data_IF_530476827327
#
_entry.id   IF_530476827327
#
_cell.length_a   1.000
_cell.length_b   1.000
_cell.length_c   1.000
_cell.angle_alpha   90.00
_cell.angle_beta   90.00
_cell.angle_gamma   90.00
#
_symmetry.space_group_name_H-M   'P 1'
#
loop_
_entity.id
_entity.type
_entity.pdbx_description
1 polymer ?
#
# COMPACT_ATOMS: atom_id res chain seq x y z
N UNK A 1 16.30 22.57 -25.07
CA UNK A 1 16.98 21.92 -24.58
C UNK A 1 17.72 21.73 -23.44
N UNK A 2 17.07 21.38 -22.60
CA UNK A 2 17.28 20.53 -21.30
C UNK A 2 16.71 19.30 -20.89
N UNK A 3 17.47 18.22 -21.33
CA UNK A 3 16.83 16.98 -21.45
C UNK A 3 17.94 15.57 -20.48
N UNK A 4 19.37 16.10 -20.84
CA UNK A 4 20.34 15.17 -20.19
C UNK A 4 19.99 15.01 -19.01
N UNK A 5 21.05 16.29 -18.26
CA UNK A 5 20.75 16.12 -16.76
C UNK A 5 19.22 16.31 -16.15
N UNK A 6 18.44 16.30 -15.81
CA UNK A 6 17.46 16.04 -15.95
C UNK A 6 16.87 14.78 -15.83
N UNK A 7 17.40 13.64 -16.61
CA UNK A 7 17.11 12.35 -16.59
C UNK A 7 18.43 11.39 -16.02
N UNK A 8 19.23 12.15 -16.14
CA UNK A 8 20.41 11.66 -15.29
C UNK A 8 20.35 11.69 -13.87
N UNK A 9 20.00 12.93 -13.24
CA UNK A 9 19.18 12.74 -11.62
C UNK A 9 18.39 11.96 -11.39
N UNK A 10 17.08 11.95 -11.82
CA UNK A 10 16.28 10.95 -11.77
C UNK A 10 16.59 9.60 -12.07
N UNK A 11 17.15 9.07 -12.76
CA UNK A 11 17.90 7.68 -12.37
C UNK A 11 18.55 7.56 -11.65
N UNK A 12 19.48 8.58 -11.00
CA UNK A 12 20.35 8.15 -9.52
C UNK A 12 19.47 8.31 -8.69
N UNK A 13 18.05 8.75 -8.38
CA UNK A 13 17.59 8.64 -7.00
C UNK A 13 16.73 7.65 -7.57
N UNK A 14 15.92 7.11 -8.41
CA UNK A 14 15.48 5.76 -8.52
C UNK A 14 16.63 4.64 -7.82
N UNK A 15 17.66 4.69 -8.35
CA UNK A 15 19.37 3.89 -8.07
C UNK A 15 19.09 4.17 -6.83
N UNK A 16 19.78 5.02 -6.19
CA UNK A 16 19.61 5.25 -4.54
C UNK A 16 18.32 4.67 -3.82
N UNK A 17 17.36 4.76 -4.46
CA UNK A 17 16.38 4.49 -3.42
C UNK A 17 16.40 3.20 -3.62
N UNK A 18 16.40 1.94 -5.04
CA UNK A 18 16.40 0.65 -4.96
C UNK A 18 17.55 0.25 -4.02
N UNK A 19 18.89 0.73 -3.68
CA UNK A 19 19.67 0.82 -2.61
C UNK A 19 19.40 0.62 -1.67
N UNK A 20 18.86 1.40 -1.02
CA UNK A 20 17.90 1.46 0.37
C UNK A 20 16.45 0.50 0.78
N UNK A 21 15.98 0.52 0.01
CA UNK A 21 14.68 -0.54 -0.49
C UNK A 21 15.23 -1.98 -0.06
N UNK A 22 16.36 -2.51 -1.02
CA UNK A 22 17.01 -3.59 -0.77
C UNK A 22 17.57 -4.05 0.64
N UNK A 23 18.02 -2.73 1.67
CA UNK A 23 18.45 -2.54 2.50
C UNK A 23 17.53 -2.48 3.93
N UNK A 24 16.18 -2.01 3.49
CA UNK A 24 14.95 -2.40 4.26
C UNK A 24 14.61 -3.61 4.35
N UNK A 25 14.49 -4.21 2.96
CA UNK A 25 13.73 -5.91 2.76
C UNK A 25 14.69 -6.58 3.60
N UNK A 26 16.12 -6.67 3.38
CA UNK A 26 17.12 -7.58 3.93
C UNK A 26 16.78 -7.53 5.95
N UNK A 27 16.59 -6.08 6.57
CA UNK A 27 16.36 -5.69 7.41
C UNK A 27 15.43 -6.48 8.17
N UNK A 28 14.32 -6.79 7.16
CA UNK A 28 12.75 -7.20 7.28
C UNK A 28 13.41 -8.30 7.43
N UNK A 29 13.58 -8.54 6.68
CA UNK A 29 14.31 -10.68 6.48
C UNK A 29 14.62 -10.93 7.99
N UNK A 30 15.97 -10.46 7.99
CA UNK A 30 16.76 -10.74 9.27
C UNK A 30 15.67 -10.68 10.34
N UNK A 31 14.73 -10.00 10.82
CA UNK A 31 13.53 -9.94 11.79
C UNK A 31 12.76 -10.76 11.40
N UNK A 32 12.47 -11.44 10.84
CA UNK A 32 11.86 -12.42 10.41
C UNK A 32 9.77 -11.72 10.13
N UNK A 33 9.93 -10.17 9.81
CA UNK A 33 8.88 -9.52 9.22
C UNK A 33 8.38 -9.57 7.71
N UNK A 34 7.42 -9.72 7.63
CA UNK A 34 6.60 -9.94 6.44
C UNK A 34 6.61 -7.77 6.62
N UNK A 35 6.38 -7.49 5.30
CA UNK A 35 5.93 -5.79 5.29
C UNK A 35 5.35 -5.58 3.74
N UNK A 36 4.51 -5.35 4.05
CA UNK A 36 2.63 -5.04 2.95
C UNK A 36 2.60 -3.37 2.88
N UNK A 37 2.83 -3.28 1.50
CA UNK A 37 2.82 -1.32 1.27
C UNK A 37 1.62 -1.32 0.49
N UNK A 38 0.62 -0.50 1.17
CA UNK A 38 -1.19 -0.01 0.79
C UNK A 38 -0.58 0.93 -0.14
N UNK A 39 -1.07 0.85 -1.15
CA UNK A 39 -0.94 2.03 -2.11
C UNK A 39 -2.41 2.28 -2.55
N UNK A 40 -2.80 3.34 -3.23
CA UNK A 40 -4.25 3.77 -3.27
C UNK A 40 -4.65 5.23 -3.69
N UNK A 41 -5.39 5.64 -4.19
CA UNK A 41 -5.96 6.79 -3.95
C UNK A 41 -6.34 7.23 -2.65
N UNK A 42 -6.78 8.76 -2.69
CA UNK A 42 -7.14 9.44 -1.40
C UNK A 42 -8.50 9.02 -1.32
N UNK A 43 -8.82 8.37 -0.25
CA UNK A 43 -10.13 8.03 0.38
C UNK A 43 -10.44 6.39 0.08
N UNK A 44 -9.64 6.00 -0.42
CA UNK A 44 -9.94 4.79 -1.15
C UNK A 44 -10.40 3.78 -0.38
N UNK A 45 -9.37 3.89 0.76
CA UNK A 45 -10.27 3.33 1.79
C UNK A 45 -8.97 2.28 3.30
N UNK A 46 -7.71 2.91 2.35
CA UNK A 46 -6.06 2.03 2.82
C UNK A 46 -6.25 2.23 4.41
N UNK A 47 -6.72 2.94 5.37
CA UNK A 47 -6.63 3.16 6.46
C UNK A 47 -7.85 2.19 7.20
N UNK A 48 -9.13 2.18 6.68
CA UNK A 48 -9.57 1.44 7.22
C UNK A 48 -8.99 0.00 6.94
N UNK A 49 -8.43 -0.41 6.13
CA UNK A 49 -8.67 -1.58 5.29
C UNK A 49 -7.12 -2.24 6.67
N UNK A 50 -6.43 -1.66 6.83
CA UNK A 50 -5.46 -1.75 7.90
C UNK A 50 -5.95 -1.76 9.50
N UNK A 51 -7.13 -1.33 9.59
CA UNK A 51 -7.75 -0.85 10.79
C UNK A 51 -8.21 -3.13 11.04
N UNK A 52 -9.02 -2.84 9.39
CA UNK A 52 -9.97 -4.61 9.26
C UNK A 52 -8.78 -5.37 9.72
N UNK A 53 -7.69 -5.24 9.40
CA UNK A 53 -6.24 -6.21 8.87
C UNK A 53 -5.80 -6.51 10.44
N UNK A 54 -5.60 -5.28 11.30
CA UNK A 54 -5.11 -5.37 12.77
C UNK A 54 -5.98 -6.24 13.80
N UNK A 55 -7.50 -5.75 13.66
CA UNK A 55 -8.66 -6.39 14.22
C UNK A 55 -8.86 -8.19 14.08
N UNK A 56 -8.31 -8.45 12.86
CA UNK A 56 -9.02 -9.53 12.56
C UNK A 56 -7.69 -10.85 12.38
N UNK A 57 -6.78 -10.12 12.11
CA UNK A 57 -5.08 -11.30 12.13
C UNK A 57 -4.70 -11.52 13.65
N UNK A 58 -4.45 -13.06 13.60
CA UNK A 58 -3.76 -13.25 14.54
C UNK A 58 -2.22 -13.36 14.40
N UNK A 59 -1.54 -11.81 14.20
CA UNK A 59 -0.02 -11.68 13.85
C UNK A 59 -0.14 -10.67 14.69
N UNK A 60 1.12 -10.38 15.25
CA UNK A 60 1.46 -8.69 15.50
C UNK A 60 2.25 -8.12 14.81
N UNK A 61 1.18 -6.82 14.44
CA UNK A 61 1.27 -5.78 13.70
C UNK A 61 2.39 -4.81 14.14
N UNK A 62 2.96 -4.31 13.28
CA UNK A 62 3.60 -2.90 13.25
C UNK A 62 2.87 -2.16 12.24
N UNK A 63 2.78 -0.80 12.10
CA UNK A 63 2.32 0.41 11.38
C UNK A 63 3.60 1.36 10.94
N UNK A 64 3.59 1.20 9.77
CA UNK A 64 4.08 2.75 9.22
C UNK A 64 3.17 3.71 8.70
N UNK A 65 2.32 4.62 9.14
CA UNK A 65 1.47 6.06 8.96
C UNK A 65 2.08 6.93 7.55
N UNK A 66 1.97 7.00 6.31
CA UNK A 66 3.16 8.30 5.32
C UNK A 66 1.54 9.00 5.00
N UNK A 67 1.42 10.29 5.01
CA UNK A 67 0.45 11.07 4.93
C UNK A 67 1.43 12.55 4.86
N UNK A 68 0.51 13.57 4.45
CA UNK A 68 1.17 15.34 5.22
C UNK A 68 1.11 15.35 5.99
N UNK A 69 -0.21 14.83 6.98
CA UNK A 69 -0.19 14.96 8.16
C UNK A 69 -0.55 13.47 8.89
N UNK A 70 0.37 12.79 9.04
CA UNK A 70 0.54 11.37 9.41
C UNK A 70 -0.50 11.27 10.60
N UNK A 71 0.06 11.90 11.30
CA UNK A 71 -1.01 11.87 13.26
C UNK A 71 -2.50 11.42 13.39
N UNK A 72 -3.10 11.53 12.14
CA UNK A 72 -4.85 11.19 12.16
C UNK A 72 -4.47 9.69 11.43
N UNK A 73 -4.16 9.51 10.78
CA UNK A 73 -3.96 7.79 11.06
C UNK A 73 -3.07 7.10 11.48
N UNK A 74 -2.06 7.73 11.93
CA UNK A 74 -0.77 6.92 13.02
C UNK A 74 -2.20 6.64 14.50
N UNK A 75 -2.45 7.86 14.91
CA UNK A 75 -3.40 7.96 16.05
C UNK A 75 -4.88 7.06 15.95
N UNK A 76 -5.62 6.25 14.93
CA UNK A 76 -6.40 5.20 14.42
C UNK A 76 -5.36 4.30 14.90
N UNK A 77 -4.19 4.06 14.09
CA UNK A 77 -3.54 2.33 14.34
C UNK A 77 -3.40 2.14 16.13
N UNK A 78 -2.90 3.80 16.76
CA UNK A 78 -2.33 3.33 18.18
C UNK A 78 -3.53 2.80 19.07
N UNK A 79 -4.87 2.99 18.50
CA UNK A 79 -5.59 2.74 19.26
C UNK A 79 -6.12 1.33 19.32
N UNK A 80 -5.30 0.73 18.70
CA UNK A 80 -5.31 -1.11 18.61
C UNK A 80 -4.22 -1.16 19.39
N UNK A 81 -3.15 -0.72 19.87
CA UNK A 81 -2.10 -1.02 20.80
C UNK A 81 -1.36 -1.34 20.05
N UNK A 82 -1.23 -1.11 18.55
CA UNK A 82 -0.05 -1.57 18.19
C UNK A 82 0.89 -0.62 17.90
N UNK A 83 2.07 -0.89 17.73
CA UNK A 83 3.59 0.10 17.48
C UNK A 83 3.36 0.56 16.19
N UNK A 84 3.50 1.75 16.16
CA UNK A 84 3.01 2.78 14.95
C UNK A 84 4.44 3.75 14.64
N UNK A 85 4.36 4.05 13.60
CA UNK A 85 5.51 5.03 13.25
C UNK A 85 4.86 6.06 11.79
N UNK A 86 4.29 7.20 12.50
CA UNK A 86 4.08 8.36 11.98
C UNK A 86 4.71 8.67 10.79
N UNK A 87 5.07 8.94 9.86
CA UNK A 87 5.57 9.68 8.88
C UNK A 87 5.40 11.21 8.21
N UNK A 88 5.34 12.28 7.99
CA UNK A 88 5.23 13.19 7.83
C UNK A 88 5.99 13.57 6.16
N UNK A 89 4.87 13.55 5.35
CA UNK A 89 5.78 13.92 3.88
C UNK A 89 5.91 15.10 3.40
N UNK A 90 5.54 15.88 4.33
CA UNK A 90 5.33 17.63 3.96
C UNK A 90 4.64 17.76 2.81
N UNK A 91 5.80 17.72 1.61
CA UNK A 91 5.24 17.93 0.26
C UNK A 91 5.48 16.82 -1.04
N UNK A 92 5.95 16.01 -0.41
CA UNK A 92 5.82 14.65 -1.27
C UNK A 92 4.96 14.15 -1.36
N UNK A 93 5.02 13.45 -2.31
CA UNK A 93 3.62 12.91 -2.59
C UNK A 93 3.68 10.90 -3.33
N UNK A 94 5.42 10.66 -2.54
CA UNK A 94 5.09 9.51 -2.03
C UNK A 94 6.12 9.55 -1.02
N UNK A 95 5.97 7.81 -0.33
CA UNK A 95 7.57 7.75 0.61
C UNK A 95 8.26 7.21 0.09
N UNK A 96 9.40 7.07 0.17
CA UNK A 96 10.86 6.54 -0.48
C UNK A 96 11.27 5.79 0.71
N UNK A 97 12.15 4.66 0.35
CA UNK A 97 12.74 3.89 1.42
C UNK A 97 13.86 4.93 2.30
N UNK A 98 14.10 5.74 1.97
CA UNK A 98 14.85 6.67 3.30
C UNK A 98 14.31 6.83 4.29
N UNK A 99 13.25 7.11 3.96
CA UNK A 99 12.04 7.69 4.87
C UNK A 99 11.96 6.39 5.92
N UNK A 100 11.49 4.90 5.21
CA UNK A 100 11.08 3.74 5.43
C UNK A 100 12.01 3.09 6.07
N UNK A 101 13.56 3.25 6.17
CA UNK A 101 14.31 2.86 6.74
C UNK A 101 14.69 3.30 8.40
N UNK A 102 14.06 4.84 8.29
CA UNK A 102 14.46 5.62 9.87
C UNK A 102 13.12 5.13 10.98
N UNK A 103 11.90 5.03 9.76
CA UNK A 103 10.92 4.06 10.47
C UNK A 103 11.32 2.64 11.09
N UNK A 104 11.86 1.96 10.44
CA UNK A 104 12.34 0.94 10.99
C UNK A 104 13.31 0.89 12.33
N UNK A 105 14.13 1.75 12.37
CA UNK A 105 14.61 2.20 13.92
C UNK A 105 13.88 2.41 14.76
N UNK A 106 12.56 2.74 14.85
CA UNK A 106 11.84 2.94 15.53
C UNK A 106 10.67 2.04 16.29
N UNK A 107 10.61 1.19 15.29
CA UNK A 107 10.21 0.02 15.25
C UNK A 107 10.42 -1.03 16.09
N UNK A 108 9.72 -1.91 17.17
CA UNK A 108 10.12 -3.02 17.64
C UNK A 108 10.41 -4.51 16.75
N UNK A 109 11.13 -4.53 15.48
CA UNK A 109 11.24 -5.50 14.88
C UNK A 109 11.01 -6.71 15.70
N UNK A 110 12.01 -7.06 16.73
CA UNK A 110 11.93 -8.39 17.05
C UNK A 110 10.19 -9.03 17.71
N UNK A 111 9.45 -8.16 17.80
CA UNK A 111 8.23 -8.59 18.70
C UNK A 111 7.12 -8.25 17.49
N UNK A 112 7.78 -8.32 16.33
CA UNK A 112 6.57 -8.50 15.41
C UNK A 112 6.45 -9.21 14.62
N UNK A 113 5.49 -9.84 13.20
CA UNK A 113 5.10 -10.55 12.47
C UNK A 113 4.91 -10.00 11.24
N UNK A 114 4.55 -8.82 11.28
CA UNK A 114 3.93 -8.29 10.12
C UNK A 114 3.94 -6.94 10.21
N UNK A 115 4.51 -6.31 9.47
CA UNK A 115 4.62 -4.78 9.00
C UNK A 115 4.13 -3.52 7.83
N UNK A 116 2.62 -3.02 7.93
CA UNK A 116 2.09 -2.66 7.44
C UNK A 116 2.04 -0.86 6.85
N UNK A 117 2.60 -0.78 5.78
CA UNK A 117 2.94 0.70 5.30
C UNK A 117 1.55 1.22 4.59
N UNK A 118 1.19 2.52 5.12
CA UNK A 118 0.06 2.88 4.84
C UNK A 118 0.63 4.41 4.03
N UNK A 119 0.81 4.00 2.44
CA UNK A 119 1.36 5.10 1.28
C UNK A 119 0.75 6.08 1.37
N UNK A 120 1.45 7.24 0.68
CA UNK A 120 0.23 8.46 0.42
C UNK A 120 -0.82 7.93 -0.58
N UNK A 121 -1.78 8.74 -0.52
CA UNK A 121 -2.80 8.92 -1.22
C UNK A 121 -2.91 9.12 -2.63
N UNK A 122 -2.05 8.51 -3.29
CA UNK A 122 -1.67 8.79 -5.07
C UNK A 122 -1.33 7.43 -5.84
N UNK A 123 -2.22 7.86 -7.33
CA UNK A 123 -1.79 6.54 -7.57
C UNK A 123 -0.79 6.82 -8.98
N UNK A 124 0.21 7.64 -8.55
CA UNK A 124 0.83 8.21 -9.72
C UNK A 124 2.58 8.30 -9.16
N UNK A 125 2.92 8.74 -8.51
CA UNK A 125 3.97 9.31 -7.60
C UNK A 125 4.85 7.81 -6.83
N UNK A 126 3.98 6.60 -6.45
CA UNK A 126 4.78 5.72 -5.53
C UNK A 126 5.09 4.34 -6.65
N UNK A 127 4.38 4.69 -7.67
CA UNK A 127 4.96 3.21 -8.56
C UNK A 127 6.52 3.30 -8.68
N UNK A 128 6.97 4.38 -8.54
CA UNK A 128 8.29 4.48 -8.92
C UNK A 128 9.45 4.18 -8.03
N UNK A 129 9.07 4.43 -6.20
CA UNK A 129 9.68 4.22 -5.32
C UNK A 129 9.00 3.26 -4.41
N UNK A 130 9.73 2.14 -4.93
CA UNK A 130 10.08 0.99 -4.03
C UNK A 130 10.27 1.43 -2.24
N UNK A 131 10.16 0.50 -1.90
CA UNK A 131 10.04 0.55 -0.04
C UNK A 131 10.55 -0.76 0.62
N UNK A 132 11.13 -1.33 -0.14
CA UNK A 132 11.96 -2.50 0.57
C UNK A 132 10.64 -3.58 1.01
N UNK A 133 9.40 -3.41 0.77
CA UNK A 133 8.07 -4.22 1.02
C UNK A 133 8.17 -5.62 0.06
N UNK A 134 7.17 -6.61 1.01
CA UNK A 134 7.26 -7.87 0.06
C UNK A 134 6.27 -7.97 -0.69
N UNK A 135 5.33 -7.51 -0.49
CA UNK A 135 3.85 -6.93 -1.44
C UNK A 135 3.67 -5.79 -1.51
N UNK A 136 2.92 -5.72 -2.39
CA UNK A 136 2.02 -3.99 -2.88
C UNK A 136 0.60 -4.44 -3.22
N UNK A 137 -0.39 -3.62 -2.23
CA UNK A 137 -1.96 -3.55 -2.30
C UNK A 137 -2.16 -2.46 -2.79
N UNK A 138 -2.53 -2.48 -3.97
CA UNK A 138 -3.48 -1.48 -4.60
C UNK A 138 -5.00 -1.27 -4.75
N UNK A 139 -5.48 -0.48 -3.58
CA UNK A 139 -6.85 -0.22 -3.39
C UNK A 139 -7.22 1.05 -3.53
N UNK A 140 -8.15 0.84 -4.68
CA UNK A 140 -8.71 1.90 -4.99
C UNK A 140 -10.47 1.58 -4.95
N UNK A 141 -11.35 2.52 -5.13
CA UNK A 141 -12.95 2.13 -4.66
C UNK A 141 -13.77 2.77 -5.46
N UNK A 142 -15.25 2.24 -6.07
CA UNK A 142 -16.18 2.14 -6.41
C UNK A 142 -16.59 3.93 -6.72
N UNK A 143 -16.44 4.81 -5.62
CA UNK A 143 -16.76 6.47 -5.79
C UNK A 143 -15.60 7.12 -6.38
N UNK A 144 -14.52 6.66 -7.12
CA UNK A 144 -12.95 7.24 -7.55
C UNK A 144 -13.85 7.06 -8.89
N UNK A 145 -14.90 6.00 -9.47
CA UNK A 145 -15.31 6.27 -10.84
C UNK A 145 -14.37 5.29 -11.61
N UNK A 146 -15.46 4.07 -12.33
CA UNK A 146 -15.06 2.95 -13.12
C UNK A 146 -13.66 2.94 -14.02
N UNK A 147 -13.56 4.18 -14.30
CA UNK A 147 -12.45 4.48 -15.81
C UNK A 147 -10.83 5.13 -14.78
N UNK A 148 -11.23 4.39 -13.37
CA UNK A 148 -9.56 5.00 -12.67
C UNK A 148 -8.53 3.75 -12.82
N UNK A 149 -8.86 2.73 -12.58
CA UNK A 149 -7.84 1.85 -13.55
C UNK A 149 -7.22 1.95 -14.76
N UNK A 150 -8.03 1.85 -15.52
CA UNK A 150 -7.41 2.12 -17.15
C UNK A 150 -6.69 3.51 -17.40
N UNK A 151 -7.06 4.84 -16.49
CA UNK A 151 -6.05 5.84 -16.90
C UNK A 151 -4.60 6.09 -15.80
N UNK A 152 -4.67 4.48 -14.83
CA UNK A 152 -3.55 4.45 -13.77
C UNK A 152 -2.45 3.35 -13.83
N UNK A 153 -2.40 2.57 -15.48
CA UNK A 153 -2.14 1.33 -15.34
C UNK A 153 -0.96 1.12 -14.87
N UNK A 154 0.37 1.77 -14.56
CA UNK A 154 1.33 1.49 -14.08
C UNK A 154 1.64 1.18 -13.06
N UNK A 155 0.52 1.95 -11.87
CA UNK A 155 0.50 1.26 -10.75
C UNK A 155 -0.15 -0.11 -10.63
N UNK A 156 -0.80 -0.48 -11.25
CA UNK A 156 -1.54 -1.86 -11.56
C UNK A 156 -0.65 -3.21 -11.67
N UNK A 157 -0.07 -2.62 -12.48
CA UNK A 157 0.90 -3.26 -13.13
C UNK A 157 2.15 -4.20 -12.03
N UNK A 158 2.70 -3.46 -11.06
CA UNK A 158 3.40 -3.45 -10.31
C UNK A 158 2.60 -4.19 -8.86
N UNK A 159 1.33 -4.49 -8.86
CA UNK A 159 0.58 -4.91 -7.87
C UNK A 159 0.46 -6.28 -7.24
N UNK A 160 0.42 -6.92 -6.38
CA UNK A 160 0.72 -8.22 -6.23
C UNK A 160 -1.14 -8.58 -5.75
N UNK A 161 -1.71 -7.34 -5.02
CA UNK A 161 -3.10 -7.54 -4.93
C UNK A 161 -3.51 -6.25 -5.25
N UNK A 162 -5.00 -6.51 -6.00
CA UNK A 162 -5.74 -5.64 -6.09
C UNK A 162 -6.99 -5.56 -5.48
N UNK A 163 -7.26 -4.83 -4.64
CA UNK A 163 -8.48 -3.95 -3.63
C UNK A 163 -8.99 -2.86 -4.36
N UNK A 164 -10.63 -3.66 -5.02
CA UNK A 164 -11.62 -2.49 -5.52
C UNK A 164 -12.75 -2.65 -4.32
N UNK A 165 -12.58 -1.52 -3.86
CA UNK A 165 -13.53 -1.49 -2.42
C UNK A 165 -14.41 -0.38 -2.36
N UNK A 166 -15.34 -0.27 -1.37
CA UNK A 166 -16.80 0.11 -1.28
C UNK A 166 -17.63 0.05 -2.47
N UNK A 167 -17.60 -1.51 -2.69
CA UNK A 167 -18.79 -2.12 -3.49
C UNK A 167 -20.13 -1.78 -3.26
N UNK A 168 -20.55 -1.54 -1.72
CA UNK A 168 -21.70 -1.46 -1.79
C UNK A 168 -22.46 0.39 -2.16
N UNK A 169 -21.01 1.25 -2.60
CA UNK A 169 -21.65 2.24 -2.81
C UNK A 169 -21.77 2.01 -4.40
N UNK A 170 -21.68 1.07 -5.44
CA UNK A 170 -20.82 1.00 -7.00
C UNK A 170 -22.67 1.65 -7.59
N UNK A 171 -23.26 1.06 -6.92
CA UNK A 171 -25.01 1.58 -7.82
C UNK A 171 -25.40 2.74 -7.65
N UNK A 172 -24.88 3.59 -6.17
CA UNK A 172 -25.03 4.80 -5.62
C UNK A 172 -24.07 5.88 -6.92
N UNK A 173 -23.07 5.47 -7.25
CA UNK A 173 -22.19 6.45 -8.38
C UNK A 173 -22.09 5.90 -9.76
N UNK A 174 -22.82 4.58 -10.29
CA UNK A 174 -22.94 4.41 -11.20
C UNK A 174 -21.59 3.39 -11.86
N UNK A 175 -20.92 3.21 -11.16
CA UNK A 175 -19.41 2.54 -11.60
C UNK A 175 -19.69 0.78 -11.56
N UNK A 176 -19.53 0.31 -12.74
CA UNK A 176 -19.46 -1.13 -13.28
C UNK A 176 -17.92 -1.70 -12.24
N UNK A 177 -18.31 -1.97 -11.36
CA UNK A 177 -17.47 -3.02 -10.84
C UNK A 177 -16.74 -4.12 -11.18
N UNK A 178 -17.48 -5.02 -12.13
CA UNK A 178 -16.72 -5.95 -13.05
C UNK A 178 -15.85 -5.47 -14.27
N UNK A 179 -16.37 -4.22 -14.74
CA UNK A 179 -15.42 -3.79 -15.73
C UNK A 179 -14.35 -3.04 -15.03
N UNK A 180 -13.99 -2.67 -14.20
CA UNK A 180 -12.64 -2.09 -13.29
C UNK A 180 -11.73 -3.49 -12.83
N UNK A 181 -12.45 -4.80 -12.58
CA UNK A 181 -11.97 -6.16 -12.45
C UNK A 181 -10.67 -6.33 -14.18
N UNK A 182 -12.02 -6.51 -15.10
CA UNK A 182 -11.75 -6.72 -16.62
C UNK A 182 -10.46 -5.67 -16.62
N UNK A 183 -10.43 -4.52 -16.53
CA UNK A 183 -9.14 -3.51 -17.06
C UNK A 183 -7.88 -4.27 -16.15
N UNK A 184 -7.94 -4.57 -14.75
CA UNK A 184 -7.15 -4.54 -14.10
C UNK A 184 -6.52 -5.99 -14.18
N UNK A 185 -6.99 -7.19 -14.79
CA UNK A 185 -6.67 -7.95 -15.57
C UNK A 185 -6.09 -7.89 -16.67
N UNK A 186 -6.35 -6.81 -17.83
CA UNK A 186 -5.67 -6.09 -18.95
C UNK A 186 -4.34 -5.76 -18.88
N UNK A 187 -4.10 -5.17 -17.28
CA UNK A 187 -2.80 -4.66 -17.68
C UNK A 187 -1.73 -5.66 -16.46
N UNK A 188 -2.73 -6.28 -15.47
CA UNK A 188 -1.91 -7.09 -15.25
C UNK A 188 -3.00 -8.67 -14.80
N UNK A 189 -2.36 -9.48 -16.00
CA UNK A 189 -3.62 -10.76 -15.96
C UNK A 189 -3.39 -11.48 -14.89
N UNK A 190 -2.39 -11.77 -13.86
CA UNK A 190 -2.17 -13.06 -12.88
C UNK A 190 -2.43 -12.43 -11.28
N UNK A 191 -2.57 -11.01 -11.53
CA UNK A 191 -2.75 -10.41 -9.90
C UNK A 191 -3.96 -10.93 -9.38
N UNK A 192 -4.22 -10.92 -8.43
CA UNK A 192 -5.96 -11.19 -7.24
C UNK A 192 -6.14 -9.94 -7.25
N UNK A 193 -7.91 -10.05 -7.70
CA UNK A 193 -8.33 -9.05 -7.12
C UNK A 193 -9.93 -9.08 -6.62
N UNK A 194 -10.06 -8.54 -5.40
CA UNK A 194 -11.24 -8.62 -4.54
C UNK A 194 -12.10 -7.52 -4.34
N UNK A 195 -13.16 -7.44 -4.71
CA UNK A 195 -14.07 -6.66 -4.72
C UNK A 195 -14.52 -6.41 -3.40
N UNK A 196 -14.66 -5.58 -2.66
CA UNK A 196 -15.08 -5.11 -0.96
C UNK A 196 -15.88 -4.53 -0.48
N UNK A 197 -16.35 -4.41 0.49
CA UNK A 197 -16.59 -3.10 1.17
C UNK A 197 -16.47 -3.84 2.71
N UNK A 198 -15.56 -2.43 3.34
CA UNK A 198 -14.84 -2.71 4.46
C UNK A 198 -16.13 -2.43 5.75
N UNK A 199 -17.17 -1.64 5.20
CA UNK A 199 -18.25 -1.53 5.88
C UNK A 199 -18.91 -2.40 6.72
N UNK A 200 -19.08 -3.53 5.04
CA UNK A 200 -20.30 -5.12 5.66
C UNK A 200 -19.33 -6.06 5.95
N UNK A 201 -17.73 -6.14 6.02
CA UNK A 201 -16.90 -6.96 6.21
C UNK A 201 -16.31 -7.73 5.09
N UNK A 202 -17.17 -7.41 3.46
CA UNK A 202 -17.03 -8.73 2.41
C UNK A 202 -16.05 -8.12 1.86
N UNK A 203 -14.53 -9.51 1.59
CA UNK A 203 -13.94 -9.10 1.30
C UNK A 203 -12.64 -9.40 2.09
N UNK A 204 -12.68 -8.68 3.23
CA UNK A 204 -11.73 -8.64 4.64
C UNK A 204 -10.87 -10.02 4.61
N UNK A 205 -11.41 -11.38 4.88
CA UNK A 205 -10.81 -12.59 4.95
C UNK A 205 -10.31 -13.08 3.97
N UNK A 206 -10.72 -12.82 3.08
CA UNK A 206 -9.87 -12.93 1.45
C UNK A 206 -8.82 -12.04 1.28
N UNK A 207 -8.40 -10.57 1.88
CA UNK A 207 -7.35 -10.34 1.34
C UNK A 207 -6.44 -10.61 2.56
N UNK A 208 -7.15 -11.20 3.69
CA UNK A 208 -6.21 -12.02 5.01
C UNK A 208 -5.29 -13.30 4.43
N UNK A 209 -6.42 -13.59 3.92
CA UNK A 209 -5.63 -15.12 3.62
C UNK A 209 -4.37 -14.89 2.10
N UNK A 210 -5.00 -13.92 0.96
CA UNK A 210 -4.34 -13.45 0.38
C UNK A 210 -2.57 -13.20 0.99
N UNK A 211 -3.00 -12.19 1.96
CA UNK A 211 -1.68 -11.45 2.19
C UNK A 211 -0.54 -12.70 2.87
N UNK A 212 -1.39 -14.23 4.16
CA UNK A 212 -0.74 -15.04 4.95
C UNK A 212 -0.23 -16.33 3.82
N UNK A 213 -1.04 -16.36 2.67
CA UNK A 213 -0.29 -17.14 1.75
C UNK A 213 1.10 -16.35 0.86
N UNK A 214 1.11 -15.03 1.17
CA UNK A 214 2.22 -14.52 0.59
C UNK A 214 3.10 -14.42 1.28
N UNK A 215 2.98 -14.74 2.90
CA UNK A 215 3.82 -15.27 3.72
C UNK A 215 5.11 -16.03 3.87
N UNK A 216 4.27 -17.38 2.93
CA UNK A 216 4.84 -18.42 3.24
C UNK A 216 5.82 -19.05 2.09
N UNK A 217 5.44 -18.32 0.98
CA UNK A 217 6.09 -18.48 -0.25
C UNK A 217 7.55 -18.09 -0.25
#
# INVERSE_FOLDING_TARGET
>A
MHKIAEVEIQNDILLANRKLARKNQRRLDRSDVFAVDFLGAIGSGKTTLIERLIENMDRKVAVIAGDVISKFDAGRFESYGVPVVGLNTGKECHLDAHLVEHALEDLPLDDVDILFIENVGNLICPVDFDLGSHMRVVVVSSTEGDDTVEKHPLIFREADLVVINKADLADAVGADLDKMVEDVKNINPDVMVLKTSLKTGEGVQEIIDAIEDAMVD
#
